data_IF_735333425686
#
_entry.id   IF_735333425686
#
_cell.length_a   1.000
_cell.length_b   1.000
_cell.length_c   1.000
_cell.angle_alpha   90.00
_cell.angle_beta   90.00
_cell.angle_gamma   90.00
#
_symmetry.space_group_name_H-M   'P 1'
#
loop_
_entity.id
_entity.type
_entity.pdbx_description
1 polymer ?
#
# COMPACT_ATOMS: atom_id res chain seq x y z
N UNK A 1 -9.86 -19.96 -14.32
CA UNK A 1 -9.42 -19.52 -13.22
C UNK A 1 -7.72 -20.00 -13.55
N UNK A 2 -6.81 -18.49 -13.49
CA UNK A 2 -5.41 -18.64 -14.00
C UNK A 2 -4.83 -17.94 -12.79
N UNK A 3 -3.91 -19.22 -12.69
CA UNK A 3 -2.64 -19.19 -11.48
C UNK A 3 -1.82 -17.96 -11.64
N UNK A 4 -1.35 -17.74 -10.89
CA UNK A 4 -0.31 -16.09 -10.94
C UNK A 4 0.61 -16.26 -9.95
N UNK A 5 1.87 -16.35 -10.03
CA UNK A 5 3.16 -16.26 -9.05
C UNK A 5 3.51 -14.70 -8.65
N UNK A 6 3.68 -14.82 -7.59
CA UNK A 6 3.68 -13.64 -7.04
C UNK A 6 5.66 -13.64 -6.58
N UNK A 7 6.53 -12.65 -6.42
CA UNK A 7 8.41 -12.85 -5.62
C UNK A 7 7.98 -12.04 -4.52
N UNK A 8 8.31 -12.24 -3.36
CA UNK A 8 8.52 -11.11 -2.26
C UNK A 8 10.10 -11.07 -2.38
N UNK A 9 10.31 -10.00 -2.52
CA UNK A 9 11.70 -9.18 -2.27
C UNK A 9 11.85 -8.76 -0.70
N UNK A 10 12.82 -9.46 0.21
CA UNK A 10 12.91 -9.28 1.56
C UNK A 10 14.23 -8.20 1.80
N UNK A 11 14.40 -7.73 3.24
CA UNK A 11 14.96 -6.74 3.60
C UNK A 11 16.32 -6.45 3.47
N UNK A 12 16.88 -8.20 3.26
CA UNK A 12 18.69 -8.70 3.06
C UNK A 12 18.79 -8.90 1.46
N UNK A 13 17.48 -8.89 0.25
CA UNK A 13 17.89 -8.72 -0.89
C UNK A 13 18.55 -7.40 -1.62
N UNK A 14 19.70 -7.78 -2.42
CA UNK A 14 20.66 -6.51 -2.59
C UNK A 14 19.88 -5.13 -3.93
N UNK A 15 18.44 -4.99 -3.37
CA UNK A 15 18.10 -4.46 -4.81
C UNK A 15 18.12 -2.89 -4.34
N UNK A 16 19.11 -2.39 -4.74
CA UNK A 16 19.97 -1.19 -4.44
C UNK A 16 18.25 -0.23 -5.14
N UNK A 17 17.54 0.61 -4.59
CA UNK A 17 16.53 1.33 -5.05
C UNK A 17 16.54 1.98 -6.58
N UNK A 18 17.73 2.26 -6.71
CA UNK A 18 18.68 2.58 -7.95
C UNK A 18 18.85 1.78 -9.25
N UNK A 19 18.96 0.89 -8.73
CA UNK A 19 18.86 -0.59 -9.64
C UNK A 19 17.96 -1.44 -9.45
N UNK A 20 16.87 -1.15 -8.89
CA UNK A 20 15.41 -1.98 -8.54
C UNK A 20 14.53 -2.12 -9.88
N UNK A 21 14.93 -1.42 -11.13
CA UNK A 21 14.37 -1.72 -12.49
C UNK A 21 14.77 -3.40 -13.06
N UNK A 22 16.29 -3.49 -13.04
CA UNK A 22 16.87 -4.77 -13.18
C UNK A 22 16.52 -6.30 -12.98
N UNK A 23 16.27 -6.36 -11.45
CA UNK A 23 15.38 -7.63 -11.08
C UNK A 23 13.81 -7.39 -11.38
N UNK A 24 13.38 -6.76 -11.94
CA UNK A 24 11.59 -6.34 -11.84
C UNK A 24 11.67 -6.68 -13.49
N UNK A 25 12.47 -6.32 -14.50
CA UNK A 25 12.75 -6.64 -15.39
C UNK A 25 12.70 -8.14 -16.04
N UNK A 26 13.56 -8.56 -14.81
CA UNK A 26 14.25 -10.39 -14.70
C UNK A 26 13.20 -11.07 -14.72
N UNK A 27 12.01 -10.68 -13.48
CA UNK A 27 11.16 -11.02 -12.99
C UNK A 27 9.91 -11.36 -14.11
N UNK A 28 10.07 -10.14 -15.01
CA UNK A 28 8.92 -10.44 -16.12
C UNK A 28 9.27 -11.47 -17.59
N UNK A 29 10.37 -11.31 -17.36
CA UNK A 29 11.24 -12.01 -18.24
C UNK A 29 10.80 -14.00 -17.82
N UNK A 30 11.06 -13.59 -16.87
CA UNK A 30 11.11 -15.37 -16.66
C UNK A 30 9.16 -15.62 -15.96
N UNK A 31 8.77 -14.59 -16.12
CA UNK A 31 6.92 -15.24 -16.32
C UNK A 31 6.33 -14.41 -14.76
N UNK A 32 7.02 -14.01 -13.93
CA UNK A 32 6.91 -13.48 -12.75
C UNK A 32 5.54 -12.42 -12.64
N UNK A 33 4.55 -13.02 -12.60
CA UNK A 33 3.15 -11.65 -12.42
C UNK A 33 3.37 -10.38 -11.63
N UNK A 34 3.90 -10.66 -10.52
CA UNK A 34 4.31 -9.22 -9.61
C UNK A 34 5.55 -9.57 -8.44
N UNK A 35 6.39 -8.84 -8.73
CA UNK A 35 7.21 -8.33 -7.45
C UNK A 35 6.06 -8.39 -6.41
N UNK A 36 6.60 -8.37 -4.87
CA UNK A 36 6.57 -7.75 -3.45
C UNK A 36 6.87 -7.16 -2.47
N UNK A 37 6.99 -6.26 -2.40
CA UNK A 37 7.76 -4.83 -1.31
C UNK A 37 7.30 -5.00 -0.28
N UNK A 38 8.07 -5.27 1.08
CA UNK A 38 7.43 -5.24 2.46
C UNK A 38 7.81 -3.62 2.93
N UNK A 39 7.00 -3.31 3.77
CA UNK A 39 6.89 -1.84 4.39
C UNK A 39 8.44 -1.93 5.28
N UNK A 40 9.43 -1.91 5.27
CA UNK A 40 10.86 -2.17 6.27
C UNK A 40 11.51 -0.40 5.53
N UNK A 41 11.57 0.04 6.92
CA UNK A 41 11.96 1.46 6.54
C UNK A 41 13.35 1.79 7.16
N UNK A 42 14.54 0.50 7.19
CA UNK A 42 15.43 0.24 7.57
C UNK A 42 16.45 -0.54 6.34
N UNK A 43 15.17 -1.50 5.63
CA UNK A 43 15.55 -1.79 4.10
C UNK A 43 16.11 -0.98 3.36
N UNK A 44 17.42 -1.06 2.10
CA UNK A 44 17.56 -0.67 1.13
C UNK A 44 16.73 -0.90 0.04
N UNK A 45 14.95 -0.84 0.02
CA UNK A 45 14.53 -1.52 -1.00
C UNK A 45 13.63 -0.22 -1.57
N UNK A 46 12.94 0.65 -2.56
CA UNK A 46 11.98 0.89 -2.10
C UNK A 46 10.91 1.08 -1.77
N UNK A 47 10.30 1.99 -1.37
CA UNK A 47 9.17 1.84 -0.57
C UNK A 47 7.83 1.55 -1.43
N UNK A 48 6.94 0.50 -0.06
CA UNK A 48 6.13 -0.34 -1.01
C UNK A 48 5.24 0.36 -1.95
N UNK A 49 4.64 1.78 -1.58
CA UNK A 49 3.81 2.03 -2.62
C UNK A 49 4.73 2.29 -3.33
N UNK A 50 6.05 2.63 -4.55
CA UNK A 50 6.15 2.85 -5.17
C UNK A 50 5.91 1.56 -6.66
N UNK A 51 5.44 0.48 -5.60
CA UNK A 51 5.26 -1.01 -6.00
C UNK A 51 3.85 -1.86 -6.22
N UNK A 52 4.11 -2.86 -6.48
CA UNK A 52 3.01 -4.06 -5.69
C UNK A 52 3.15 -4.71 -4.54
N UNK A 53 3.01 -3.48 -3.29
CA UNK A 53 3.68 -3.68 -1.76
C UNK A 53 2.85 -3.85 -0.82
N UNK A 54 3.68 -4.17 0.47
CA UNK A 54 2.47 -4.68 1.68
C UNK A 54 2.79 -3.22 2.33
N UNK A 55 1.97 -2.65 2.45
CA UNK A 55 1.75 -1.01 3.42
C UNK A 55 1.40 -1.31 4.86
N UNK A 56 2.09 -0.80 5.94
CA UNK A 56 1.48 -0.53 6.76
C UNK A 56 0.82 0.74 6.62
N UNK A 57 -0.73 -0.11 6.80
CA UNK A 57 -1.55 1.43 6.58
C UNK A 57 -1.33 1.97 7.95
N UNK A 58 -1.77 2.05 8.87
CA UNK A 58 -1.53 2.00 10.59
C UNK A 58 -0.39 2.96 10.94
N UNK A 59 -0.89 4.53 10.91
CA UNK A 59 -0.09 5.58 10.88
C UNK A 59 0.82 6.37 9.57
N UNK A 60 0.50 5.73 8.39
CA UNK A 60 0.43 6.53 7.34
C UNK A 60 -1.11 7.50 7.14
N UNK A 61 -0.70 8.63 6.75
CA UNK A 61 -2.45 9.55 6.49
C UNK A 61 -2.64 8.89 5.32
N UNK A 62 -3.82 8.54 5.41
CA UNK A 62 -4.88 7.38 4.38
C UNK A 62 -5.19 8.41 3.05
N UNK A 63 -5.16 10.01 3.53
CA UNK A 63 -5.72 10.77 2.54
C UNK A 63 -4.50 10.68 1.38
N UNK A 64 -3.40 10.57 1.95
CA UNK A 64 -1.64 10.64 1.22
C UNK A 64 -1.56 9.64 0.61
N UNK A 65 -2.06 8.26 1.56
CA UNK A 65 -2.15 7.10 0.54
C UNK A 65 -2.74 6.83 -0.72
N UNK A 66 -3.96 7.16 -0.45
CA UNK A 66 -5.31 7.39 -1.39
C UNK A 66 -4.45 7.98 -2.59
N UNK A 67 -4.11 9.15 -2.40
CA UNK A 67 -3.26 9.98 -3.74
C UNK A 67 -2.19 9.49 -4.28
N UNK A 68 -1.30 8.51 -3.45
CA UNK A 68 -0.39 7.87 -3.82
C UNK A 68 -0.66 7.03 -5.14
N UNK A 69 -1.87 5.54 -4.39
CA UNK A 69 -2.39 4.93 -5.42
C UNK A 69 -3.11 5.53 -6.39
N UNK A 70 -3.85 6.35 -6.11
CA UNK A 70 -4.46 7.26 -8.03
C UNK A 70 -3.19 7.62 -8.49
N UNK A 71 -2.00 8.44 -8.28
CA UNK A 71 -1.17 8.64 -8.85
C UNK A 71 -0.27 7.48 -9.70
N UNK A 72 -0.06 6.09 -8.78
CA UNK A 72 0.45 4.92 -9.23
C UNK A 72 -0.14 4.31 -10.62
N UNK A 73 -1.89 4.32 -9.95
CA UNK A 73 -2.55 3.57 -10.85
C UNK A 73 -2.74 4.61 -12.23
N UNK A 74 -3.02 5.95 -12.14
CA UNK A 74 -2.54 6.28 -13.29
C UNK A 74 -1.49 6.17 -14.39
N UNK A 75 -0.24 6.34 -13.57
CA UNK A 75 1.43 5.96 -13.92
C UNK A 75 1.71 4.68 -14.96
N UNK A 76 0.84 3.40 -13.96
CA UNK A 76 1.25 1.92 -14.31
C UNK A 76 -0.63 1.35 -14.09
N UNK A 77 -1.35 1.73 -15.33
CA UNK A 77 -2.51 1.13 -15.36
C UNK A 77 -2.99 -0.62 -14.79
N UNK A 78 -3.47 -1.00 -14.10
CA UNK A 78 -3.12 -2.79 -13.51
C UNK A 78 -2.40 -3.28 -13.59
N UNK A 79 -0.90 -2.27 -12.90
CA UNK A 79 -0.12 -2.94 -12.65
C UNK A 79 0.16 -3.06 -10.90
N UNK A 80 -0.80 -2.19 -10.25
CA UNK A 80 -1.01 -1.33 -8.99
C UNK A 80 -1.40 -2.83 -8.28
N UNK A 81 -1.25 -3.35 -7.13
CA UNK A 81 -1.88 -4.16 -6.15
C UNK A 81 -1.62 -3.55 -4.59
N UNK A 82 -2.15 -2.80 -4.14
CA UNK A 82 -2.23 -2.43 -2.97
C UNK A 82 -2.32 -3.18 -1.70
N UNK A 83 -1.51 -3.68 -1.07
CA UNK A 83 -1.75 -4.51 0.17
C UNK A 83 -1.16 -4.15 1.74
N UNK A 84 -2.09 -4.44 2.61
CA UNK A 84 -2.05 -3.44 3.68
C UNK A 84 -1.97 -4.60 4.90
N UNK A 85 -1.09 -4.37 5.50
CA UNK A 85 -0.95 -4.67 6.55
C UNK A 85 -1.08 -4.40 8.20
N UNK A 86 -1.49 -4.93 8.82
CA UNK A 86 -1.57 -4.65 10.23
C UNK A 86 -0.36 -4.48 11.40
N UNK A 87 0.23 -6.08 10.97
CA UNK A 87 1.89 -6.15 12.01
C UNK A 87 2.86 -6.27 10.91
N UNK A 88 3.06 -6.06 10.22
CA UNK A 88 4.32 -5.80 9.22
C UNK A 88 5.13 -4.96 10.04
N UNK A 89 4.79 -4.05 10.39
CA UNK A 89 5.79 -3.34 11.23
C UNK A 89 6.70 -4.00 12.53
N UNK A 90 7.98 -3.77 12.78
CA UNK A 90 8.40 -4.51 13.99
C UNK A 90 8.08 -3.22 14.76
N UNK A 91 8.42 -4.05 15.98
CA UNK A 91 8.32 -3.51 17.04
C UNK A 91 9.21 -2.08 17.35
N UNK A 92 10.93 -1.87 16.43
CA UNK A 92 11.58 -0.99 16.34
C UNK A 92 10.35 0.34 15.68
N UNK A 93 9.64 0.07 14.62
CA UNK A 93 9.14 0.64 13.41
C UNK A 93 7.81 1.50 13.79
N UNK A 94 6.82 0.47 14.58
CA UNK A 94 5.52 1.05 15.35
C UNK A 94 5.94 2.76 16.02
N UNK A 95 6.74 2.74 17.05
CA UNK A 95 6.65 4.14 17.28
C UNK A 95 6.88 5.17 16.22
N UNK A 96 7.40 4.92 15.16
CA UNK A 96 7.60 5.84 14.13
C UNK A 96 6.12 6.17 13.23
N UNK A 97 5.29 5.52 13.17
CA UNK A 97 4.03 5.71 13.12
C UNK A 97 3.25 6.03 13.85
N UNK A 98 2.87 7.06 14.27
CA UNK A 98 2.19 7.81 15.12
C UNK A 98 0.25 7.48 14.87
N UNK A 99 0.14 7.04 15.44
CA UNK A 99 -1.83 6.45 15.52
C UNK A 99 -2.69 6.98 16.71
N UNK A 100 -3.63 7.90 16.01
CA UNK A 100 -4.82 7.94 17.49
C UNK A 100 -5.68 7.39 18.45
N UNK A 101 -5.17 5.96 18.05
CA UNK A 101 -5.81 5.23 19.03
C UNK A 101 -5.51 3.68 18.68
N UNK A 102 -6.18 2.71 19.41
CA UNK A 102 -5.85 1.15 19.05
C UNK A 102 -5.38 1.01 17.51
N UNK A 103 -4.14 0.15 17.23
CA UNK A 103 -3.87 -0.41 16.12
C UNK A 103 -4.69 -0.45 15.45
N UNK A 104 -5.96 -1.76 16.01
CA UNK A 104 -6.61 -2.48 15.02
C UNK A 104 -7.37 -1.59 15.00
N UNK A 105 -8.36 -0.94 15.52
CA UNK A 105 -9.24 0.06 15.00
C UNK A 105 -8.97 1.07 14.47
N UNK A 106 -7.53 1.41 14.31
CA UNK A 106 -7.14 2.43 13.26
C UNK A 106 -7.47 2.16 11.94
N UNK A 107 -6.73 0.44 11.64
CA UNK A 107 -6.49 -0.11 10.94
C UNK A 107 -7.72 -0.78 9.89
N UNK A 108 -8.91 -0.91 10.68
CA UNK A 108 -9.72 -1.27 10.32
C UNK A 108 -10.97 0.19 9.30
N UNK A 109 -10.86 1.16 10.20
CA UNK A 109 -11.24 2.65 9.23
C UNK A 109 -10.47 3.03 8.14
N UNK A 110 -8.81 3.43 8.22
CA UNK A 110 -8.42 3.64 7.96
C UNK A 110 -8.47 3.45 5.97
N UNK A 111 -8.35 1.98 5.51
CA UNK A 111 -9.30 1.54 4.50
C UNK A 111 -10.14 1.91 3.41
N UNK A 112 -11.59 1.90 4.72
CA UNK A 112 -12.79 2.37 4.13
C UNK A 112 -12.47 4.22 3.43
N UNK A 113 -11.17 4.96 4.69
CA UNK A 113 -11.15 6.11 4.09
C UNK A 113 -10.52 6.38 2.58
N UNK A 114 -9.25 5.64 2.67
CA UNK A 114 -8.78 5.40 1.34
C UNK A 114 -9.36 4.70 0.20
N UNK A 115 -10.29 4.10 0.26
CA UNK A 115 -11.31 3.60 -0.44
C UNK A 115 -12.24 4.50 -1.35
N UNK A 116 -12.77 5.40 0.13
CA UNK A 116 -13.81 6.17 -0.35
C UNK A 116 -13.13 7.27 -1.56
N UNK A 117 -11.89 8.23 -0.94
CA UNK A 117 -11.01 8.91 -2.20
C UNK A 117 -10.47 8.20 -3.21
N UNK A 118 -10.47 6.65 -4.09
CA UNK A 118 -10.11 6.56 -4.80
C UNK A 118 -10.97 6.21 -5.57
N UNK A 119 -12.58 6.61 -4.97
CA UNK A 119 -13.64 6.46 -5.99
C UNK A 119 -14.31 6.78 -6.27
N UNK A 120 -14.29 8.26 -5.71
CA UNK A 120 -15.17 9.55 -5.73
C UNK A 120 -14.78 10.81 -5.62
N UNK A 121 -15.34 12.09 -5.67
CA UNK A 121 -14.66 13.62 -6.12
C UNK A 121 -14.87 14.87 -5.50
N UNK A 122 -15.73 14.18 -4.21
CA UNK A 122 -16.05 15.18 -3.15
C UNK A 122 -16.65 14.10 -1.72
N UNK A 123 -15.24 13.92 -1.01
CA UNK A 123 -15.74 13.20 -0.11
C UNK A 123 -15.87 13.41 1.10
N UNK A 124 -17.22 13.79 2.21
CA UNK A 124 -16.85 13.93 3.54
C UNK A 124 -16.89 12.71 4.35
N UNK A 125 -16.53 12.66 5.49
CA UNK A 125 -16.74 11.42 6.11
C UNK A 125 -16.25 11.67 7.59
N UNK A 126 -17.03 11.28 8.55
CA UNK A 126 -16.87 11.08 9.76
C UNK A 126 -16.60 9.84 10.65
N UNK A 127 -15.13 9.41 11.01
CA UNK A 127 -15.14 8.43 11.20
C UNK A 127 -14.75 8.76 13.09
N UNK A 128 -14.09 7.27 13.90
CA UNK A 128 -13.72 7.90 15.01
C UNK A 128 -11.87 8.11 14.93
N UNK A 129 -11.27 7.95 13.40
CA UNK A 129 -9.86 8.41 13.93
C UNK A 129 -9.75 9.36 12.73
N UNK A 130 -10.66 9.33 11.78
CA UNK A 130 -9.97 10.29 10.29
C UNK A 130 -11.50 11.09 10.41
N UNK A 131 -11.29 12.45 9.49
CA UNK A 131 -12.58 13.68 9.54
C UNK A 131 -12.12 14.01 8.08
N UNK A 132 -12.75 14.05 7.03
CA UNK A 132 -12.69 14.45 5.67
C UNK A 132 -14.33 15.01 5.63
N UNK A 133 -13.60 16.54 4.98
CA UNK A 133 -14.61 17.63 5.22
C UNK A 133 -14.18 18.15 3.34
N UNK A 134 -15.03 17.92 2.67
CA UNK A 134 -15.10 18.09 1.27
C UNK A 134 -13.85 17.47 0.47
N UNK A 135 -12.94 16.66 0.36
CA UNK A 135 -11.95 16.18 -0.08
C UNK A 135 -12.36 15.80 -1.32
N UNK A 136 -11.25 16.07 -1.83
CA UNK A 136 -10.90 15.44 -3.61
C UNK A 136 -9.52 14.81 -3.52
N UNK A 137 -9.54 13.78 -4.41
CA UNK A 137 -7.42 13.53 -4.65
C UNK A 137 -8.07 13.32 -6.20
N UNK A 138 -7.00 13.40 -7.27
CA UNK A 138 -6.31 13.37 -8.19
C UNK A 138 -4.97 12.56 -8.69
N UNK A 139 -4.95 11.86 -9.66
CA UNK A 139 -5.34 11.91 -10.66
C UNK A 139 -6.58 10.60 -10.36
N UNK A 140 -7.74 10.47 -10.95
CA UNK A 140 -8.97 9.26 -10.65
C UNK A 140 -8.10 7.93 -11.25
N UNK A 141 -8.11 7.03 -10.83
CA UNK A 141 -7.43 5.30 -11.10
C UNK A 141 -8.56 5.38 -12.10
N UNK A 142 -8.06 4.85 -13.56
CA UNK A 142 -8.86 4.55 -14.72
C UNK A 142 -9.95 3.37 -14.56
N UNK A 143 -9.56 2.45 -13.64
CA UNK A 143 -10.19 1.00 -12.91
C UNK A 143 -10.31 1.23 -11.57
N UNK A 144 -11.22 0.66 -10.68
CA UNK A 144 -10.79 0.21 -9.33
C UNK A 144 -9.80 0.11 -9.27
N UNK A 145 -9.59 0.26 -7.84
CA UNK A 145 -8.30 -0.62 -7.34
C UNK A 145 -8.84 -2.06 -6.72
N UNK A 146 -8.05 -2.93 -6.38
CA UNK A 146 -8.04 -3.97 -5.41
C UNK A 146 -7.28 -3.41 -4.51
N UNK A 147 -8.17 -3.50 -3.07
CA UNK A 147 -7.01 -2.71 -2.27
C UNK A 147 -7.41 -4.23 -1.12
N UNK A 148 -6.14 -5.13 -0.88
CA UNK A 148 -6.12 -6.39 -0.10
C UNK A 148 -5.30 -5.88 1.43
N UNK A 149 -6.18 -6.75 2.17
CA UNK A 149 -5.79 -7.00 3.73
C UNK A 149 -4.97 -8.27 3.98
N UNK A 150 -3.91 -8.19 4.31
CA UNK A 150 -2.79 -9.11 4.79
C UNK A 150 -3.44 -9.63 6.28
N UNK A 151 -3.61 -11.11 6.38
CA UNK A 151 -4.28 -12.11 7.24
C UNK A 151 -3.10 -12.70 8.10
N UNK A 152 -3.11 -12.33 9.45
CA UNK A 152 -2.17 -13.50 9.97
C UNK A 152 -2.68 -13.84 11.58
N UNK A 153 -3.86 -14.40 11.77
CA UNK A 153 -4.57 -14.70 12.79
C UNK A 153 -5.63 -14.54 13.42
N UNK A 154 -6.37 -15.35 14.53
CA UNK A 154 -7.94 -15.44 14.48
C UNK A 154 -8.60 -14.01 15.25
N UNK A 155 -9.98 -13.36 14.64
CA UNK A 155 -10.14 -11.99 15.18
C UNK A 155 -10.65 -12.83 16.74
#
# INVERSE_FOLDING_TARGET
MKLRIGVGLGPRDPADPVTFGDPVVRMEQLGVDSPWLPDALGADLPDPLVGSGVTVLPGRNPVVVAKELATLAALAPGRILPVFDVRHATARERPLFPIPGPRGEVTDEAPTVVRLLLEGEDISFEGKYHTLDHVTIGPRPVRPLDLWLGGGGPR
#
